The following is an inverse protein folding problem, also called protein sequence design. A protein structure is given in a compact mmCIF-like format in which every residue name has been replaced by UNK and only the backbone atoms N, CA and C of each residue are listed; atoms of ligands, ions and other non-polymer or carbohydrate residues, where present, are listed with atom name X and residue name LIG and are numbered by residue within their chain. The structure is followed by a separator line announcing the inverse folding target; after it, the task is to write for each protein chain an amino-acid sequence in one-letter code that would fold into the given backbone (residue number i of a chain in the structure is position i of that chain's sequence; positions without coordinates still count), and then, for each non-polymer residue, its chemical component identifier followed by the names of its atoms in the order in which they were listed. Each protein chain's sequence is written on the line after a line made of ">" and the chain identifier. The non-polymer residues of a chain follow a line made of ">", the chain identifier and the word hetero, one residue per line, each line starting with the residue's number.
data_IF_476770670590
#
_entry.id   IF_476770670590
#
_cell.length_a   1.000
_cell.length_b   1.000
_cell.length_c   1.000
_cell.angle_alpha   90.00
_cell.angle_beta   90.00
_cell.angle_gamma   90.00
#
_symmetry.space_group_name_H-M   'P 1'
#
loop_
_entity.id
_entity.type
_entity.pdbx_description
1 polymer ?
#
# COMPACT_ATOMS: atom_id res chain seq x y z
N UNK A 1 8.01 31.67 9.61
CA UNK A 1 7.46 31.20 8.04
C UNK A 1 7.37 30.00 8.12
N UNK A 2 6.12 29.06 7.59
CA UNK A 2 6.13 27.47 7.60
C UNK A 2 6.16 27.58 5.85
N UNK A 3 7.09 27.22 5.28
CA UNK A 3 7.15 26.86 3.87
C UNK A 3 6.01 25.60 3.50
N UNK A 4 5.32 25.99 2.66
CA UNK A 4 4.28 25.44 2.11
C UNK A 4 4.70 24.53 1.19
N UNK A 5 4.69 23.34 1.05
CA UNK A 5 5.60 22.29 0.03
C UNK A 5 4.34 22.52 -0.99
N UNK A 6 4.86 22.96 -2.17
CA UNK A 6 4.32 23.53 -3.02
C UNK A 6 3.86 21.50 -3.46
N UNK A 7 2.81 21.03 -4.01
CA UNK A 7 2.89 19.76 -5.13
C UNK A 7 3.14 19.57 -6.30
N UNK A 8 4.45 18.93 -6.49
CA UNK A 8 4.82 19.31 -8.12
C UNK A 8 3.45 17.96 -8.89
N UNK A 9 3.30 18.22 -9.28
CA UNK A 9 2.73 17.88 -10.74
C UNK A 9 3.72 17.45 -11.61
N UNK A 10 3.61 15.94 -11.92
CA UNK A 10 4.54 15.39 -13.22
C UNK A 10 4.78 16.25 -14.25
N UNK A 11 5.75 16.22 -14.54
CA UNK A 11 6.46 16.79 -15.99
C UNK A 11 5.98 15.98 -16.96
N UNK A 12 4.99 17.35 -17.99
CA UNK A 12 4.66 16.69 -19.14
C UNK A 12 6.46 16.83 -20.29
N UNK A 13 6.28 15.62 -20.58
CA UNK A 13 7.54 14.97 -21.59
C UNK A 13 6.88 14.57 -22.65
N UNK A 14 7.50 15.71 -24.15
CA UNK A 14 7.32 15.11 -25.41
C UNK A 14 8.28 14.23 -25.83
N UNK A 15 8.54 13.05 -25.99
CA UNK A 15 9.48 12.26 -26.60
C UNK A 15 8.79 11.07 -27.36
N UNK A 16 8.74 10.62 -28.23
CA UNK A 16 7.51 9.27 -29.05
C UNK A 16 8.83 8.19 -28.47
N UNK A 17 9.61 8.09 -28.71
CA UNK A 17 10.67 7.28 -27.91
C UNK A 17 10.71 6.64 -26.32
N UNK A 18 10.12 7.31 -25.91
CA UNK A 18 9.97 7.28 -24.56
C UNK A 18 8.86 6.33 -23.91
N UNK A 19 8.26 6.00 -24.90
CA UNK A 19 6.68 5.59 -24.98
C UNK A 19 6.54 4.21 -24.96
N UNK A 20 7.37 3.35 -24.06
CA UNK A 20 7.52 2.20 -23.66
C UNK A 20 7.77 2.16 -21.87
N UNK A 21 7.91 3.57 -21.21
CA UNK A 21 7.97 3.30 -20.07
C UNK A 21 6.54 3.19 -19.59
N UNK A 22 6.49 1.91 -19.05
CA UNK A 22 6.00 1.49 -18.13
C UNK A 22 5.33 2.16 -17.05
N UNK A 23 4.37 2.87 -17.39
CA UNK A 23 3.26 3.96 -16.42
C UNK A 23 1.77 2.79 -16.10
N UNK A 24 2.04 3.19 -14.79
CA UNK A 24 0.78 2.46 -14.22
C UNK A 24 0.25 3.13 -12.71
N UNK A 25 -0.04 4.32 -12.91
CA UNK A 25 -1.00 4.87 -11.67
C UNK A 25 -2.38 4.54 -11.55
N UNK A 26 -2.85 4.10 -10.49
CA UNK A 26 -4.31 4.11 -10.33
C UNK A 26 -4.36 5.29 -9.10
N UNK A 27 -6.02 5.15 -9.28
CA UNK A 27 -6.29 6.49 -8.48
C UNK A 27 -6.91 5.97 -7.11
N UNK A 28 -6.55 6.26 -5.90
CA UNK A 28 -7.07 5.64 -4.96
C UNK A 28 -7.20 6.64 -3.73
N UNK A 29 -8.46 6.76 -3.03
CA UNK A 29 -8.93 7.44 -2.53
C UNK A 29 -7.44 7.58 -1.14
N UNK A 30 -6.75 8.46 -0.64
CA UNK A 30 -6.59 8.50 0.82
C UNK A 30 -7.30 8.51 2.00
N UNK A 31 -7.00 7.74 2.80
CA UNK A 31 -7.87 7.89 4.18
C UNK A 31 -7.91 9.19 4.78
N UNK A 32 -9.06 9.40 4.64
CA UNK A 32 -9.14 11.20 5.25
C UNK A 32 -9.01 11.13 7.20
N UNK A 33 -7.97 11.42 7.41
CA UNK A 33 -7.88 11.38 8.85
C UNK A 33 -8.64 12.27 9.92
N UNK A 34 -9.71 12.44 9.91
CA UNK A 34 -10.71 12.46 10.35
C UNK A 34 -11.59 11.25 10.52
N UNK A 35 -11.26 9.78 10.19
CA UNK A 35 -11.70 8.54 10.62
C UNK A 35 -10.77 8.17 12.28
N UNK A 36 -10.03 9.04 12.96
CA UNK A 36 -9.65 8.87 14.00
C UNK A 36 -8.60 9.62 15.03
N UNK A 37 -8.57 10.45 15.68
CA UNK A 37 -7.75 10.55 16.87
C UNK A 37 -7.02 9.76 17.24
N UNK A 38 -7.27 8.00 17.51
CA UNK A 38 -6.81 7.67 17.94
C UNK A 38 -5.88 6.50 17.13
N UNK A 39 -5.81 7.30 15.94
CA UNK A 39 -4.30 6.99 15.43
C UNK A 39 -2.86 7.13 16.05
N UNK A 40 -2.74 7.48 17.25
CA UNK A 40 -2.10 7.96 18.25
C UNK A 40 -1.18 6.68 18.82
N UNK A 41 -2.25 5.86 19.01
CA UNK A 41 -1.94 4.90 20.10
C UNK A 41 -2.33 3.11 20.27
N UNK A 42 -2.27 3.05 18.87
CA UNK A 42 -1.64 1.41 18.25
C UNK A 42 -2.03 2.07 16.86
N UNK A 43 -0.71 0.68 16.32
CA UNK A 43 0.17 0.28 15.33
C UNK A 43 -0.85 -0.11 14.16
N UNK A 44 -1.64 0.79 13.25
CA UNK A 44 -2.74 0.48 12.32
C UNK A 44 -2.31 0.65 10.87
N UNK A 45 -1.02 0.93 10.62
CA UNK A 45 -0.86 1.49 9.11
C UNK A 45 -0.86 0.01 8.52
N UNK A 46 -0.88 -0.99 8.54
CA UNK A 46 -1.40 -2.28 8.19
C UNK A 46 -2.67 -2.20 7.45
N UNK A 47 -3.78 -2.09 8.65
CA UNK A 47 -5.02 -2.02 8.69
C UNK A 47 -5.85 -0.88 7.49
N UNK A 48 -5.17 0.23 8.09
CA UNK A 48 -5.54 1.46 6.98
C UNK A 48 -4.67 1.03 5.35
N UNK A 49 -3.76 0.68 5.47
CA UNK A 49 -3.12 -0.10 3.79
C UNK A 49 -4.15 -0.69 3.17
N UNK A 50 -4.82 -1.31 4.05
CA UNK A 50 -5.83 -2.61 3.45
C UNK A 50 -7.26 -1.67 3.31
N UNK A 51 -7.39 -1.10 4.10
CA UNK A 51 -8.44 -0.32 4.05
C UNK A 51 -8.64 0.79 2.53
N UNK A 52 -7.65 1.64 2.71
CA UNK A 52 -7.45 1.95 0.75
C UNK A 52 -7.76 0.85 -0.09
N UNK A 53 -6.71 -0.43 0.10
CA UNK A 53 -7.24 -1.60 -1.07
C UNK A 53 -8.28 -2.03 -1.31
N UNK A 54 -9.63 -1.97 -0.18
CA UNK A 54 -10.68 -2.62 -0.24
C UNK A 54 -11.51 -1.41 -0.54
N UNK A 55 -11.37 0.22 -0.10
CA UNK A 55 -11.85 1.56 -0.84
C UNK A 55 -12.01 1.01 -2.34
N UNK A 56 -10.32 1.18 -2.85
CA UNK A 56 -10.40 1.17 -4.14
C UNK A 56 -10.97 -0.17 -5.49
N UNK A 57 -11.41 -0.99 -5.11
CA UNK A 57 -12.04 -2.62 -5.20
C UNK A 57 -13.67 -1.89 -4.81
N UNK A 58 -13.94 -0.85 -4.37
CA UNK A 58 -15.69 -0.74 -4.11
C UNK A 58 -16.18 -1.82 -3.17
N UNK A 59 -15.70 -2.37 -2.37
CA UNK A 59 -15.96 -2.85 -0.87
C UNK A 59 -16.48 -2.25 -0.20
N UNK A 60 -17.70 -2.50 0.19
CA UNK A 60 -18.62 -1.72 1.63
C UNK A 60 -18.08 -1.93 2.92
N UNK A 61 -16.56 -2.32 3.01
CA UNK A 61 -16.48 -2.12 4.13
C UNK A 61 -16.24 -1.28 5.43
N UNK A 62 -16.57 -1.29 6.83
CA UNK A 62 -16.07 0.15 7.67
C UNK A 62 -14.57 -0.27 8.20
N UNK A 63 -13.97 0.74 8.86
CA UNK A 63 -12.66 0.56 8.83
C UNK A 63 -12.68 0.20 10.50
N UNK A 64 -14.00 0.23 11.45
CA UNK A 64 -14.79 -0.67 12.41
C UNK A 64 -14.67 -1.98 12.44
N UNK A 65 -15.07 -1.85 11.10
CA UNK A 65 -15.14 -3.75 10.80
C UNK A 65 -14.26 -4.33 10.76
N UNK A 66 -12.63 -4.01 9.88
CA UNK A 66 -11.56 -4.30 9.52
C UNK A 66 -10.85 -4.87 10.67
N UNK A 67 -10.65 -3.38 11.30
CA UNK A 67 -9.84 -3.63 12.85
C UNK A 67 -10.38 -5.23 13.27
N UNK A 68 -11.25 -5.30 14.11
CA UNK A 68 -11.59 -5.97 15.04
C UNK A 68 -10.81 -7.80 14.58
N UNK A 69 -11.05 -7.77 13.10
CA UNK A 69 -11.06 -9.23 12.57
C UNK A 69 -9.19 -9.16 11.95
N UNK A 70 -8.87 -7.79 11.57
CA UNK A 70 -6.79 -8.25 11.30
C UNK A 70 -6.38 -8.18 12.93
N UNK A 71 -6.99 -7.46 13.69
CA UNK A 71 -6.08 -7.44 15.56
C UNK A 71 -6.91 -8.72 16.09
N UNK A 72 -8.09 -9.03 15.56
CA UNK A 72 -8.35 -10.40 16.22
C UNK A 72 -7.23 -11.87 15.94
N UNK A 73 -6.51 -11.50 14.59
CA UNK A 73 -5.71 -12.42 14.60
C UNK A 73 -4.80 -11.82 15.10
N UNK A 74 -4.25 -10.92 15.06
CA UNK A 74 -2.61 -10.19 16.06
C UNK A 74 -3.02 -10.80 17.35
N UNK A 75 -3.98 -10.58 18.35
CA UNK A 75 -4.21 -10.99 19.53
C UNK A 75 -4.35 -12.82 19.88
N UNK A 76 -4.18 -13.33 18.63
CA UNK A 76 -4.08 -14.58 18.83
C UNK A 76 -2.70 -15.17 18.76
N UNK A 77 -2.00 -14.49 17.90
CA UNK A 77 -0.52 -14.02 17.57
C UNK A 77 -0.39 -15.24 16.16
N UNK A 78 -1.48 -14.93 15.17
CA UNK A 78 -1.75 -15.14 13.99
C UNK A 78 -1.75 -13.71 13.36
N UNK A 79 -0.40 -14.16 11.70
CA UNK A 79 0.01 -13.12 11.19
C UNK A 79 -1.65 -12.65 10.16
N UNK A 80 -2.28 -11.38 10.19
CA UNK A 80 -3.03 -11.10 9.60
C UNK A 80 -3.62 -12.34 8.40
N UNK A 81 -4.94 -13.20 8.78
CA UNK A 81 -4.33 -14.27 7.32
C UNK A 81 -5.25 -13.21 5.88
N UNK A 82 -4.68 -14.26 5.11
CA UNK A 82 -5.51 -13.89 3.56
C UNK A 82 -6.95 -14.37 3.38
N UNK A 83 -7.55 -15.25 3.85
CA UNK A 83 -8.69 -15.42 3.61
C UNK A 83 -9.78 -14.49 4.46
N UNK A 84 -9.40 -13.74 5.75
CA UNK A 84 -10.02 -12.75 6.31
C UNK A 84 -10.41 -11.54 5.03
N UNK A 85 -9.79 -10.89 4.33
CA UNK A 85 -10.58 -10.30 2.91
C UNK A 85 -11.67 -11.10 2.48
N UNK A 86 -10.83 -12.45 1.39
CA UNK A 86 -12.11 -13.67 1.33
C UNK A 86 -13.54 -13.40 2.31
N UNK A 87 -12.95 -13.67 3.44
CA UNK A 87 -14.52 -13.78 4.06
C UNK A 87 -15.40 -12.28 4.33
N UNK A 88 -14.54 -11.39 4.36
CA UNK A 88 -15.44 -10.07 4.68
C UNK A 88 -15.82 -9.49 3.17
N UNK A 89 -15.56 -9.98 2.13
CA UNK A 89 -16.05 -9.13 1.03
C UNK A 89 -16.69 -10.43 0.14
N UNK A 90 -17.34 -11.64 1.33
CA UNK A 90 -18.05 -12.49 0.76
C UNK A 90 -17.74 -13.59 -0.06
N UNK A 91 -16.10 -13.71 -0.59
CA UNK A 91 -15.72 -14.16 -1.54
C UNK A 91 -15.64 -13.94 -2.96
N UNK A 92 -15.86 -12.43 -2.45
CA UNK A 92 -15.20 -10.99 -4.15
C UNK A 92 -14.29 -11.14 -4.29
N UNK A 93 -13.58 -10.64 -2.90
CA UNK A 93 -11.73 -10.28 -3.18
C UNK A 93 -10.58 -11.03 -2.08
N UNK A 94 -9.82 -11.88 -2.68
CA UNK A 94 -9.26 -12.59 -1.97
C UNK A 94 -7.79 -11.77 -2.23
N UNK A 95 -7.35 -11.31 -0.74
CA UNK A 95 -6.08 -10.44 -0.31
C UNK A 95 -5.08 -11.85 -0.33
N UNK A 96 -3.94 -11.80 -0.89
CA UNK A 96 -3.15 -12.86 -0.53
C UNK A 96 -1.25 -11.89 0.46
N UNK A 97 -1.10 -12.21 1.36
CA UNK A 97 0.16 -11.80 1.77
C UNK A 97 1.55 -12.74 1.67
N UNK A 98 1.98 -12.07 1.35
CA UNK A 98 3.79 -13.09 0.79
C UNK A 98 4.94 -12.39 1.33
N UNK A 99 6.08 -13.11 1.61
CA UNK A 99 7.18 -12.80 1.37
C UNK A 99 7.47 -13.02 0.39
N UNK A 100 8.66 -12.13 -0.78
CA UNK A 100 9.25 -12.33 -2.12
C UNK A 100 10.85 -11.14 -2.24
N UNK A 101 11.54 -11.70 -2.33
CA UNK A 101 12.67 -11.39 -3.15
C UNK A 101 12.46 -10.87 -4.58
N UNK A 102 11.33 -10.60 -4.84
CA UNK A 102 10.71 -10.01 -6.43
C UNK A 102 9.85 -8.81 -6.86
N UNK A 103 9.94 -7.98 -5.12
CA UNK A 103 9.25 -7.16 -4.80
C UNK A 103 8.84 -6.31 -6.29
N UNK A 104 10.00 -5.62 -6.59
CA UNK A 104 9.76 -4.59 -7.66
C UNK A 104 8.90 -5.41 -8.56
N UNK A 105 9.39 -6.97 -9.74
CA UNK A 105 8.26 -7.31 -10.30
C UNK A 105 6.82 -7.60 -9.97
N UNK A 106 6.54 -7.79 -8.14
CA UNK A 106 5.04 -8.16 -8.17
C UNK A 106 4.67 -6.76 -7.76
N UNK A 107 5.00 -5.63 -7.68
CA UNK A 107 4.56 -4.40 -7.62
C UNK A 107 4.25 -3.98 -9.11
N UNK A 108 4.57 -4.24 -10.01
CA UNK A 108 4.92 -4.08 -12.00
C UNK A 108 3.40 -5.10 -12.24
N UNK A 109 3.26 -6.23 -11.85
CA UNK A 109 2.68 -7.03 -12.28
C UNK A 109 1.32 -6.77 -11.69
N UNK A 110 0.98 -6.56 -10.61
CA UNK A 110 0.17 -6.25 -9.82
C UNK A 110 -1.00 -4.52 -10.50
N UNK A 111 0.23 -4.01 -10.49
CA UNK A 111 -0.29 -2.39 -11.00
C UNK A 111 -0.56 -2.15 -12.16
N UNK A 112 -0.08 -3.41 -13.38
CA UNK A 112 -0.24 -3.62 -14.41
C UNK A 112 -2.03 -4.26 -14.68
N UNK A 113 -2.25 -5.42 -13.91
CA UNK A 113 -3.05 -5.59 -13.67
C UNK A 113 -4.48 -4.80 -12.70
N UNK A 114 -4.10 -3.76 -12.97
CA UNK A 114 -5.09 -2.83 -11.85
C UNK A 114 -5.12 -2.70 -10.90
N UNK A 115 -4.50 -3.16 -10.05
CA UNK A 115 -4.77 -3.62 -8.67
C UNK A 115 -3.60 -2.74 -7.68
N UNK A 116 -3.53 -2.60 -6.94
CA UNK A 116 -2.77 -1.80 -6.24
C UNK A 116 -1.94 -2.78 -4.90
N UNK A 117 -0.86 -2.20 -3.89
CA UNK A 117 -0.29 -3.45 -3.47
C UNK A 117 -0.10 -2.88 -2.21
N UNK A 118 -0.34 -3.79 -1.22
CA UNK A 118 -0.02 -3.00 0.44
C UNK A 118 1.22 -3.70 0.30
N UNK A 119 2.54 -3.28 1.18
CA UNK A 119 3.64 -3.47 1.31
C UNK A 119 4.11 -3.16 2.67
N UNK A 120 4.83 -3.98 3.43
CA UNK A 120 5.54 -3.69 4.51
C UNK A 120 6.90 -3.15 4.01
N UNK A 121 6.66 -1.87 5.07
CA UNK A 121 8.35 -1.30 5.10
C UNK A 121 9.01 -1.15 6.49
N UNK A 122 10.42 -2.05 6.09
CA UNK A 122 11.02 -2.29 7.60
C UNK A 122 11.95 -1.05 8.02
N UNK A 123 12.22 -0.27 7.24
CA UNK A 123 13.29 1.03 7.38
C UNK A 123 12.14 2.21 7.07
N UNK A 124 11.77 3.08 8.01
CA UNK A 124 10.78 4.11 7.66
C UNK A 124 11.53 5.32 7.19
N UNK A 125 12.97 5.28 7.73
CA UNK A 125 13.49 6.57 8.09
C UNK A 125 14.92 5.90 6.05
N UNK A 126 14.25 5.34 5.17
CA UNK A 126 14.48 5.36 3.85
C UNK A 126 13.56 5.78 3.11
N UNK A 127 12.21 6.27 3.46
CA UNK A 127 11.19 5.81 2.71
C UNK A 127 10.98 7.98 2.91
N UNK A 128 11.17 8.27 3.49
CA UNK A 128 10.84 9.67 3.66
C UNK A 128 11.88 10.57 4.41
N UNK A 129 12.47 11.92 4.15
CA UNK A 129 13.24 12.60 4.76
C UNK A 129 12.54 12.68 6.53
N UNK A 130 11.41 12.78 6.56
CA UNK A 130 10.80 13.23 7.71
C UNK A 130 10.78 12.14 9.18
N UNK A 131 10.86 11.00 8.29
CA UNK A 131 10.90 9.40 9.50
C UNK A 131 11.93 9.54 10.49
N UNK A 132 12.40 9.53 11.62
CA UNK A 132 13.74 9.19 12.00
C UNK A 132 13.45 8.23 12.65
N UNK A 133 12.76 6.74 12.70
CA UNK A 133 12.41 5.18 13.42
C UNK A 133 12.62 4.21 12.40
N UNK A 134 12.95 3.52 13.03
CA UNK A 134 13.40 1.97 12.13
C UNK A 134 11.98 1.23 12.44
N UNK A 135 10.77 1.60 12.30
CA UNK A 135 9.69 1.03 13.08
C UNK A 135 9.21 0.31 12.14
N UNK A 136 8.64 -0.56 12.15
CA UNK A 136 7.93 -1.51 11.28
C UNK A 136 6.44 -1.14 10.47
N UNK A 137 6.36 -0.71 9.46
CA UNK A 137 5.45 0.09 8.64
C UNK A 137 4.86 -1.04 7.50
N UNK A 138 3.51 -0.23 7.03
CA UNK A 138 3.01 -0.55 6.09
C UNK A 138 2.27 0.41 5.02
N UNK A 139 2.32 0.56 3.40
CA UNK A 139 1.99 1.78 3.01
C UNK A 139 1.07 0.97 1.75
N UNK A 140 0.59 1.43 1.35
CA UNK A 140 -0.61 1.09 -0.47
C UNK A 140 0.70 1.89 -1.45
N UNK A 141 0.74 0.94 -2.33
CA UNK A 141 1.56 1.47 -3.46
C UNK A 141 0.23 1.18 -4.68
N UNK A 142 0.33 2.35 -4.89
CA UNK A 142 -0.47 2.96 -6.05
C UNK A 142 0.00 3.45 -7.77
N UNK A 143 1.21 3.46 -7.65
CA UNK A 143 1.75 3.18 -8.95
C UNK A 143 3.35 3.25 -9.14
N UNK A 144 3.78 3.26 -10.30
CA UNK A 144 5.10 3.06 -11.01
C UNK A 144 4.85 4.07 -12.04
N UNK A 145 6.10 5.17 -12.57
CA UNK A 145 6.70 5.74 -13.42
C UNK A 145 7.90 5.68 -13.34
N UNK A 146 8.60 5.88 -14.61
CA UNK A 146 10.20 6.13 -14.73
C UNK A 146 11.14 5.64 -13.55
N UNK A 147 11.23 4.32 -13.42
CA UNK A 147 12.07 3.78 -12.29
C UNK A 147 11.34 4.53 -10.63
N UNK A 148 10.39 4.77 -10.96
CA UNK A 148 9.69 5.72 -9.08
C UNK A 148 8.23 4.92 -8.48
N UNK A 149 8.87 4.72 -7.71
CA UNK A 149 7.47 3.60 -6.64
C UNK A 149 6.68 5.33 -5.87
N UNK A 150 5.20 4.71 -6.49
CA UNK A 150 4.09 5.94 -6.00
C UNK A 150 3.59 4.94 -4.72
N UNK A 151 3.64 5.73 -3.63
CA UNK A 151 2.81 5.20 -2.60
C UNK A 151 2.31 6.42 -1.85
N UNK A 152 1.21 5.72 -1.10
CA UNK A 152 -0.02 6.43 -0.10
C UNK A 152 0.86 6.21 1.43
N UNK A 153 1.45 6.76 2.26
CA UNK A 153 1.65 6.66 3.82
C UNK A 153 0.72 6.64 4.85
N UNK A 154 -0.31 5.74 5.29
CA UNK A 154 -1.64 5.59 5.95
C UNK A 154 -1.32 6.99 7.45
N UNK A 155 -0.59 6.74 7.44
CA UNK A 155 -0.10 8.06 8.65
C UNK A 155 -0.42 9.10 8.60
N UNK A 156 -0.52 9.40 7.56
CA UNK A 156 -0.90 11.12 7.08
C UNK A 156 -1.77 11.45 5.76
N UNK A 157 -1.93 10.41 5.06
CA UNK A 157 -2.65 10.22 3.47
C UNK A 157 -2.43 10.97 2.90
N UNK A 158 -0.77 11.37 2.84
CA UNK A 158 -0.17 11.85 1.86
C UNK A 158 0.39 10.89 0.68
N UNK A 159 1.15 11.48 -0.24
CA UNK A 159 1.09 10.78 -1.75
C UNK A 159 2.71 10.95 -1.58
N UNK A 160 4.14 9.81 -2.02
CA UNK A 160 4.96 10.08 -1.23
C UNK A 160 5.14 9.41 -3.15
N UNK A 161 6.65 9.36 -3.72
CA UNK A 161 7.29 8.89 -4.42
C UNK A 161 8.90 8.96 -4.62
N UNK A 162 9.41 7.82 -4.89
CA UNK A 162 11.19 7.65 -4.52
C UNK A 162 11.17 6.47 -5.83
N UNK A 163 12.53 6.39 -5.58
CA UNK A 163 13.25 5.79 -6.53
C UNK A 163 12.94 4.26 -6.43
N UNK A 164 12.13 3.43 -7.35
CA UNK A 164 12.00 1.95 -6.94
C UNK A 164 12.75 1.26 -6.03
N UNK A 165 14.22 1.41 -6.54
CA UNK A 165 15.05 0.44 -5.35
C UNK A 165 15.43 0.95 -4.40
N UNK A 166 15.12 2.39 -3.61
CA UNK A 166 15.32 2.70 -2.77
C UNK A 166 14.43 2.41 -1.88
N UNK A 167 13.22 2.14 -2.84
CA UNK A 167 11.43 1.40 -2.05
C UNK A 167 11.98 -0.16 -1.74
N UNK A 168 12.40 -0.71 -2.38
CA UNK A 168 12.35 -2.22 -2.23
C UNK A 168 13.92 -2.44 -1.12
N UNK A 169 14.70 -1.33 -0.96
CA UNK A 169 15.70 -1.55 0.16
C UNK A 169 15.17 -1.34 1.35
N UNK A 170 14.14 -0.36 1.00
CA UNK A 170 13.32 0.08 2.60
C UNK A 170 12.52 -0.66 3.01
N UNK A 171 12.15 -1.69 2.04
CA UNK A 171 11.39 -2.65 2.16
C UNK A 171 11.76 -4.12 2.62
N UNK A 172 13.37 -4.11 2.96
CA UNK A 172 13.99 -5.58 2.88
C UNK A 172 13.62 -6.10 4.08
N UNK A 173 13.38 -7.51 4.29
CA UNK A 173 13.15 -8.48 5.51
C UNK A 173 14.61 -9.20 5.16
N UNK A 174 14.65 -10.29 6.34
CA UNK A 174 15.80 -11.14 6.58
C UNK A 174 15.39 -12.40 5.44
N UNK A 175 14.01 -12.19 5.25
CA UNK A 175 13.33 -13.48 3.92
C UNK A 175 12.75 -13.21 3.11
N UNK A 176 13.29 -11.63 2.58
CA UNK A 176 12.75 -10.98 1.27
C UNK A 176 11.77 -9.66 1.94
N UNK A 177 10.96 -9.01 1.05
CA UNK A 177 9.97 -7.91 1.02
C UNK A 177 8.47 -8.55 1.58
N UNK A 178 7.94 -8.24 2.47
CA UNK A 178 6.42 -8.84 2.62
C UNK A 178 5.33 -7.79 1.54
N UNK A 179 4.67 -8.43 1.05
CA UNK A 179 3.56 -7.67 0.42
C UNK A 179 2.44 -8.11 0.55
N UNK A 180 1.26 -7.84 0.35
CA UNK A 180 -0.03 -8.20 0.01
C UNK A 180 -0.46 -7.90 -1.71
N UNK A 181 -1.08 -8.87 -1.93
CA UNK A 181 -1.17 -8.66 -3.79
C UNK A 181 -3.31 -8.79 -3.73
N UNK A 182 -3.79 -8.53 -4.04
CA UNK A 182 -5.34 -8.82 -4.36
C UNK A 182 -5.86 -9.21 -5.23
N UNK A 183 -6.86 -10.29 -5.24
CA UNK A 183 -7.39 -10.87 -6.61
C UNK A 183 -8.78 -10.56 -6.74
N UNK A 184 -10.01 -10.29 -7.63
CA UNK A 184 -11.08 -10.22 -7.56
C UNK A 184 -10.94 -11.52 -8.11
N UNK A 185 -12.48 -11.93 -7.36
CA UNK A 185 -13.05 -13.57 -8.08
C UNK A 185 -13.94 -13.02 -8.64
N UNK A 186 -13.86 -13.71 -9.89
CA UNK A 186 -15.40 -13.09 -10.40
C UNK A 186 -16.48 -14.07 -9.60
N UNK A 187 -17.43 -13.44 -9.56
CA UNK A 187 -18.43 -13.90 -8.90
C UNK A 187 -18.94 -15.57 -9.23
N UNK A 188 -18.70 -16.85 -8.86
CA UNK A 188 -19.49 -17.72 -8.79
C UNK A 188 -21.13 -17.94 -9.10
N UNK A 189 -21.22 -17.68 -10.55
CA UNK A 189 -23.09 -17.19 -11.07
C UNK A 189 -23.98 -18.41 -9.77
#
# INVERSE_FOLDING_TARGET
>A
MPTKALAQSAPASTDEDDKKRLSYILSINPIDQHLSQSQYDDYDCFIASMFMALDFFDEEITYNELIPIVRGNDKNGLSADSRFVYDVTEGRLLATGSFTNRLASVIESELRGGRPVVVAIKNMSLLAEHWNSTIGHAVIVYGVYNKHVFYIDPFNGERYTMPTQSFIDASLYPHGSFAVTFEKLDSVP
#
